data_IF_023552778587
#
_entry.id   IF_023552778587
#
_cell.length_a   1.000
_cell.length_b   1.000
_cell.length_c   1.000
_cell.angle_alpha   90.00
_cell.angle_beta   90.00
_cell.angle_gamma   90.00
#
_symmetry.space_group_name_H-M   'P 1'
#
loop_
_entity.id
_entity.type
_entity.pdbx_description
1 polymer ?
#
# COMPACT_ATOMS: atom_id res chain seq x y z
N UNK A 1 -13.28 -13.19 22.21
CA UNK A 1 -12.59 -13.75 20.91
C UNK A 1 -12.56 -12.74 20.16
N UNK A 2 -11.46 -12.08 19.97
CA UNK A 2 -11.52 -10.21 19.75
C UNK A 2 -11.83 -10.23 17.82
N UNK A 3 -12.84 -9.76 17.64
CA UNK A 3 -13.45 -9.68 16.48
C UNK A 3 -12.79 -8.91 15.69
N UNK A 4 -12.02 -7.50 16.60
CA UNK A 4 -10.55 -7.22 15.85
C UNK A 4 -9.86 -7.71 15.20
N UNK A 5 -9.43 -8.78 15.72
CA UNK A 5 -8.09 -10.03 15.27
C UNK A 5 -8.50 -10.74 14.28
N UNK A 6 -9.71 -11.45 13.95
CA UNK A 6 -10.56 -11.84 12.89
C UNK A 6 -10.38 -10.95 11.95
N UNK A 7 -10.91 -9.75 11.74
CA UNK A 7 -10.92 -9.07 10.79
C UNK A 7 -9.65 -8.83 10.00
N UNK A 8 -8.29 -8.41 10.73
CA UNK A 8 -7.22 -8.09 10.29
C UNK A 8 -6.64 -8.99 9.64
N UNK A 9 -6.64 -10.13 10.20
CA UNK A 9 -5.94 -11.45 9.96
C UNK A 9 -6.90 -11.72 8.17
N UNK A 10 -8.00 -11.65 8.23
CA UNK A 10 -8.49 -11.89 6.70
C UNK A 10 -8.39 -10.75 6.09
N UNK A 11 -7.72 -9.30 5.96
CA UNK A 11 -7.54 -8.41 5.25
C UNK A 11 -6.48 -8.63 4.81
N UNK A 12 -5.69 -9.11 5.69
CA UNK A 12 -3.98 -9.53 5.49
C UNK A 12 -4.18 -10.67 4.16
N UNK A 13 -4.50 -11.39 4.61
CA UNK A 13 -4.83 -12.68 3.50
C UNK A 13 -5.30 -12.10 2.13
N UNK A 14 -6.10 -11.05 2.13
CA UNK A 14 -6.88 -10.65 0.93
C UNK A 14 -5.87 -10.68 -0.15
N UNK A 15 -5.25 -8.69 1.17
CA UNK A 15 -3.85 -8.34 0.46
C UNK A 15 -2.76 -9.15 -0.03
N UNK A 16 -2.62 -10.18 0.35
CA UNK A 16 -1.54 -11.35 0.35
C UNK A 16 -1.52 -11.90 -0.81
N UNK A 17 -2.73 -12.81 -1.08
CA UNK A 17 -3.09 -12.88 -2.73
C UNK A 17 -3.44 -11.96 -3.49
N UNK A 18 -3.83 -10.89 -3.07
CA UNK A 18 -3.55 -9.94 -4.66
C UNK A 18 -2.29 -9.33 -4.90
N UNK A 19 -1.05 -9.16 -3.96
CA UNK A 19 -0.42 -9.01 -3.98
C UNK A 19 0.46 -10.17 -4.87
N UNK A 20 0.58 -11.19 -4.30
CA UNK A 20 1.32 -12.16 -4.74
C UNK A 20 0.36 -12.94 -6.21
N UNK A 21 -0.21 -12.03 -6.89
CA UNK A 21 -0.97 -12.30 -7.99
C UNK A 21 -0.62 -10.93 -9.20
N UNK A 22 -0.46 -10.02 -8.16
CA UNK A 22 -0.03 -8.99 -8.92
C UNK A 22 1.14 -8.45 -9.40
N UNK A 23 2.39 -9.10 -8.57
CA UNK A 23 3.65 -8.45 -8.86
C UNK A 23 4.37 -10.17 -9.18
N UNK A 24 5.33 -9.71 -9.52
CA UNK A 24 6.19 -10.73 -9.44
C UNK A 24 6.66 -11.22 -8.01
N UNK A 25 7.58 -12.56 -8.53
CA UNK A 25 7.47 -13.12 -7.36
C UNK A 25 8.55 -12.47 -6.44
N UNK A 26 9.90 -12.33 -6.48
CA UNK A 26 10.33 -11.53 -6.34
C UNK A 26 10.23 -9.74 -5.74
N UNK A 27 9.37 -9.44 -6.09
CA UNK A 27 8.71 -8.56 -5.24
C UNK A 27 7.56 -8.70 -4.48
N UNK A 28 7.06 -9.76 -4.29
CA UNK A 28 5.73 -10.26 -3.16
C UNK A 28 6.79 -10.44 -1.93
N UNK A 29 8.00 -10.85 -2.48
CA UNK A 29 8.99 -11.59 -1.53
C UNK A 29 9.62 -10.08 -0.65
N UNK A 30 9.84 -9.20 -1.43
CA UNK A 30 10.38 -8.25 -0.74
C UNK A 30 9.28 -7.70 -0.26
N UNK A 31 7.80 -7.23 -0.71
CA UNK A 31 7.03 -6.74 -0.20
C UNK A 31 6.98 -7.37 1.11
N UNK A 32 6.83 -8.53 1.39
CA UNK A 32 6.78 -10.09 2.92
C UNK A 32 8.04 -9.01 3.86
N UNK A 33 9.33 -8.90 3.06
CA UNK A 33 10.29 -8.47 3.99
C UNK A 33 10.16 -7.57 4.84
N UNK A 34 9.68 -6.39 3.70
CA UNK A 34 9.38 -5.03 3.97
C UNK A 34 8.27 -5.12 5.15
N UNK A 35 7.21 -5.76 5.13
CA UNK A 35 6.07 -6.01 6.04
C UNK A 35 6.91 -6.01 7.49
N UNK A 36 7.49 -7.31 7.68
CA UNK A 36 8.10 -7.61 8.69
C UNK A 36 8.69 -6.54 9.17
N UNK A 37 9.72 -5.85 8.45
CA UNK A 37 11.01 -4.94 9.22
C UNK A 37 9.65 -3.77 9.65
N UNK A 38 9.15 -3.33 8.93
CA UNK A 38 8.02 -1.79 9.59
C UNK A 38 7.46 -2.02 10.27
N UNK A 39 7.10 -3.10 10.49
CA UNK A 39 6.08 -3.90 12.36
C UNK A 39 7.09 -3.64 13.22
N UNK A 40 8.16 -4.36 12.93
CA UNK A 40 9.74 -4.48 14.26
C UNK A 40 10.13 -2.80 14.23
N UNK A 41 10.14 -1.59 13.84
CA UNK A 41 10.23 -0.32 13.40
C UNK A 41 8.82 0.36 13.91
N UNK A 42 7.67 -0.36 13.50
CA UNK A 42 6.88 0.52 14.52
C UNK A 42 6.60 0.15 16.28
N UNK A 43 6.78 -1.18 16.02
CA UNK A 43 6.83 -1.36 17.59
C UNK A 43 7.97 -0.81 17.97
N UNK A 44 9.24 -0.55 18.05
CA UNK A 44 10.59 0.15 18.63
C UNK A 44 10.06 1.31 18.77
N UNK A 45 9.45 2.20 17.99
CA UNK A 45 8.90 3.88 17.71
C UNK A 45 7.59 4.12 18.55
N UNK A 46 6.63 2.98 19.31
CA UNK A 46 5.44 2.83 19.84
C UNK A 46 3.98 3.47 19.19
N UNK A 47 4.64 2.92 17.74
CA UNK A 47 3.67 2.96 16.71
C UNK A 47 2.45 1.87 16.67
N UNK A 48 1.35 1.56 16.36
CA UNK A 48 1.00 0.13 16.06
C UNK A 48 1.37 -0.51 15.10
N UNK A 49 2.18 -1.93 15.51
CA UNK A 49 2.55 -2.69 14.62
C UNK A 49 2.18 -3.26 13.21
N UNK A 50 0.58 -3.41 13.78
CA UNK A 50 -0.37 -4.17 12.58
C UNK A 50 -0.15 -2.84 11.18
N UNK A 51 -0.44 -1.82 11.56
CA UNK A 51 -0.44 -0.58 10.49
C UNK A 51 0.69 -0.31 9.81
N UNK A 52 1.70 -1.17 10.73
CA UNK A 52 3.21 -1.02 10.33
C UNK A 52 3.16 -2.19 9.14
N UNK A 53 2.65 -3.62 9.55
CA UNK A 53 2.80 -4.56 8.93
C UNK A 53 1.72 -4.31 7.32
N UNK A 54 0.58 -3.70 7.85
CA UNK A 54 -0.14 -4.02 6.67
C UNK A 54 0.70 -2.91 5.37
N UNK A 55 0.65 -1.53 5.81
CA UNK A 55 1.63 -0.79 4.87
C UNK A 55 2.44 -1.16 4.25
N UNK A 56 3.36 -1.64 4.93
CA UNK A 56 4.53 -2.50 4.17
C UNK A 56 4.70 -3.42 3.28
N UNK A 57 3.68 -4.22 3.51
CA UNK A 57 3.17 -5.47 2.59
C UNK A 57 2.39 -4.86 1.32
N UNK A 58 1.53 -3.70 1.27
CA UNK A 58 0.75 -3.44 0.45
C UNK A 58 1.03 -1.92 -0.60
N UNK A 59 2.46 -1.72 -0.10
CA UNK A 59 3.01 -0.44 -0.95
C UNK A 59 3.39 -0.50 -2.17
N UNK A 60 3.72 -1.81 -2.41
CA UNK A 60 4.13 -1.86 -3.96
C UNK A 60 3.60 -2.75 -4.81
N UNK A 61 2.09 -3.08 -4.06
CA UNK A 61 1.03 -4.12 -4.58
C UNK A 61 0.77 -3.93 -6.50
N UNK A 62 0.72 -2.52 -6.64
CA UNK A 62 0.54 -1.80 -8.01
C UNK A 62 1.53 -1.49 -8.81
N UNK A 63 3.06 -1.99 -8.35
CA UNK A 63 4.18 -1.77 -8.51
C UNK A 63 3.94 -2.52 -10.45
N UNK A 64 3.88 -3.52 -10.59
CA UNK A 64 3.98 -4.56 -11.86
C UNK A 64 2.28 -4.18 -12.69
N UNK A 65 1.58 -3.65 -12.15
CA UNK A 65 0.01 -3.36 -12.77
C UNK A 65 1.01 -2.19 -14.12
N UNK A 66 0.25 -2.46 -15.44
CA UNK A 66 0.25 -1.26 -16.30
C UNK A 66 -0.07 0.02 -16.15
N UNK A 67 0.91 0.77 -16.42
CA UNK A 67 0.49 2.57 -16.55
C UNK A 67 -0.63 2.77 -16.71
N UNK A 68 -1.83 2.49 -17.37
CA UNK A 68 -2.97 2.52 -17.68
C UNK A 68 -3.83 2.85 -16.54
N UNK A 69 -3.76 1.36 -15.99
CA UNK A 69 -4.50 0.82 -14.73
C UNK A 69 -3.33 1.64 -13.24
N UNK A 70 -2.17 2.05 -13.54
CA UNK A 70 -2.08 2.73 -12.45
C UNK A 70 -2.80 4.12 -12.49
N UNK A 71 -2.39 4.87 -13.54
CA UNK A 71 -2.77 6.35 -14.01
C UNK A 71 -4.70 6.17 -13.59
N UNK A 72 -5.38 5.24 -14.44
CA UNK A 72 -6.21 5.28 -13.83
C UNK A 72 -6.83 4.45 -12.28
N UNK A 73 -5.81 4.17 -11.71
CA UNK A 73 -6.68 4.24 -9.93
C UNK A 73 -5.98 5.49 -9.46
N UNK A 74 -4.58 6.13 -9.44
CA UNK A 74 -3.96 7.46 -9.06
C UNK A 74 -5.35 8.36 -9.35
N UNK A 75 -6.00 8.26 -10.48
CA UNK A 75 -6.72 9.50 -10.87
C UNK A 75 -8.31 9.61 -9.87
N UNK A 76 -8.25 8.79 -8.66
CA UNK A 76 -9.47 8.39 -7.60
C UNK A 76 -9.32 9.10 -6.92
N UNK A 77 -7.19 9.12 -6.23
CA UNK A 77 -7.32 9.90 -4.87
C UNK A 77 -8.26 11.30 -4.82
N UNK A 78 -8.24 11.87 -5.82
CA UNK A 78 -8.70 13.55 -5.95
C UNK A 78 -7.53 14.48 -5.69
N UNK A 79 -6.14 14.03 -6.03
CA UNK A 79 -4.69 14.64 -6.34
C UNK A 79 -4.94 14.91 -7.66
N UNK A 80 -4.47 16.08 -8.22
CA UNK A 80 -4.04 16.48 -9.62
C UNK A 80 -2.73 15.10 -10.21
N UNK A 81 -2.75 14.55 -11.31
CA UNK A 81 -1.76 14.09 -11.94
C UNK A 81 -0.53 15.04 -12.43
N UNK A 82 0.46 15.18 -11.84
CA UNK A 82 1.60 16.07 -12.16
C UNK A 82 2.08 15.36 -13.72
N UNK A 83 3.07 16.50 -14.67
CA UNK A 83 3.31 16.13 -16.05
C UNK A 83 4.41 15.17 -15.86
N UNK A 84 5.21 14.80 -14.33
CA UNK A 84 6.58 13.72 -14.69
C UNK A 84 5.00 12.59 -13.84
N UNK A 85 4.40 13.07 -13.26
CA UNK A 85 3.69 11.40 -13.41
C UNK A 85 2.94 10.75 -14.77
N UNK A 86 2.62 11.67 -15.55
CA UNK A 86 1.99 11.27 -16.78
C UNK A 86 3.34 10.80 -17.71
N UNK A 87 4.25 11.51 -17.78
CA UNK A 87 5.73 11.10 -18.02
C UNK A 87 6.38 9.92 -18.01
N UNK A 88 6.12 9.46 -16.46
CA UNK A 88 6.37 8.44 -15.71
C UNK A 88 5.11 7.50 -14.87
N UNK A 89 4.14 7.25 -15.35
CA UNK A 89 3.14 6.76 -14.73
C UNK A 89 3.10 5.17 -13.69
N UNK A 90 4.58 4.71 -13.76
CA UNK A 90 5.32 4.20 -12.72
C UNK A 90 5.75 4.92 -11.68
N UNK A 91 5.67 5.90 -11.47
CA UNK A 91 5.44 6.42 -9.85
C UNK A 91 4.30 6.53 -9.45
N UNK A 92 3.09 6.60 -9.64
CA UNK A 92 1.58 6.32 -9.11
C UNK A 92 1.57 5.27 -8.75
N UNK A 93 2.20 3.71 -8.60
CA UNK A 93 1.76 2.98 -7.89
C UNK A 93 1.65 2.81 -6.66
N UNK A 94 2.25 3.98 -6.26
CA UNK A 94 1.75 3.89 -4.29
C UNK A 94 0.57 4.54 -3.94
N UNK A 95 -0.05 5.59 -4.94
CA UNK A 95 -0.61 6.16 -5.08
C UNK A 95 -2.15 5.21 -5.38
N UNK A 96 -2.01 4.70 -6.39
CA UNK A 96 -3.27 3.68 -6.98
C UNK A 96 -2.53 2.12 -5.90
N UNK A 97 -1.85 2.13 -5.06
CA UNK A 97 -1.97 1.00 -4.01
C UNK A 97 -3.17 1.70 -2.79
N UNK A 98 -3.26 2.36 -2.57
CA UNK A 98 -3.70 3.06 -1.29
C UNK A 98 -5.09 3.42 -2.19
N UNK A 99 -5.61 4.03 -3.10
CA UNK A 99 -6.49 3.82 -3.85
C UNK A 99 -7.39 2.15 -3.62
N UNK A 100 -6.96 1.27 -4.12
CA UNK A 100 -7.08 0.07 -4.07
C UNK A 100 -7.05 -0.43 -2.69
N UNK A 101 -6.32 -0.02 -1.46
CA UNK A 101 -6.54 -0.09 -0.08
C UNK A 101 -8.03 0.33 0.31
N UNK A 102 -8.23 1.78 -0.01
CA UNK A 102 -9.88 1.87 0.33
C UNK A 102 -10.67 1.34 -0.45
N UNK A 103 -10.75 0.94 -1.57
CA UNK A 103 -11.62 0.82 -2.55
C UNK A 103 -12.19 -0.85 -2.32
N UNK A 104 -11.04 -1.53 -2.37
CA UNK A 104 -11.54 -2.78 -2.75
C UNK A 104 -11.10 -3.87 -1.12
N UNK A 105 -10.43 -3.18 -0.07
CA UNK A 105 -9.89 -4.08 1.11
C UNK A 105 -10.37 -3.14 2.04
N UNK A 106 -11.40 -2.02 2.14
CA UNK A 106 -11.90 -1.44 2.88
C UNK A 106 -11.25 -0.48 4.04
N UNK A 107 -9.78 -0.11 3.91
CA UNK A 107 -8.93 0.19 4.58
C UNK A 107 -8.92 1.89 4.35
N UNK A 108 -9.65 2.55 5.23
CA UNK A 108 -9.53 3.70 5.64
C UNK A 108 -8.82 4.76 6.80
N UNK A 109 -7.63 4.03 6.94
CA UNK A 109 -6.94 4.35 8.24
C UNK A 109 -6.04 5.41 7.94
N UNK A 110 -5.32 6.75 8.11
CA UNK A 110 -5.12 7.71 7.41
C UNK A 110 -3.58 7.70 7.31
N UNK A 111 -2.97 6.99 8.32
CA UNK A 111 -1.45 6.40 8.83
C UNK A 111 -0.68 5.74 7.30
N UNK A 112 -2.02 4.49 7.42
CA UNK A 112 -1.37 3.83 6.40
C UNK A 112 -1.55 3.81 5.16
N UNK A 113 -2.72 4.59 4.83
CA UNK A 113 -3.43 5.51 3.33
C UNK A 113 -1.87 6.29 2.80
N UNK A 114 -1.58 7.38 3.79
CA UNK A 114 -0.35 8.02 3.89
C UNK A 114 1.23 7.15 3.56
N UNK A 115 1.11 6.31 4.24
CA UNK A 115 2.80 5.50 4.21
C UNK A 115 2.70 5.29 2.75
N UNK A 116 1.81 4.08 2.55
CA UNK A 116 1.41 3.63 1.11
C UNK A 116 1.22 4.77 0.16
N UNK A 117 0.74 5.73 -0.31
CA UNK A 117 0.65 6.78 -1.36
C UNK A 117 2.16 7.36 -1.38
N UNK A 118 2.80 7.74 -0.38
CA UNK A 118 3.67 8.39 -0.63
C UNK A 118 5.21 7.56 -0.55
N UNK A 119 5.25 6.05 -0.25
CA UNK A 119 6.35 5.86 -0.08
C UNK A 119 7.56 5.79 -1.22
N UNK A 120 7.05 6.15 -2.14
CA UNK A 120 8.07 6.34 -3.41
C UNK A 120 8.80 8.06 -3.22
N UNK A 121 8.30 8.91 -2.45
CA UNK A 121 8.41 10.33 -3.08
C UNK A 121 8.46 11.56 -1.34
N UNK A 122 8.22 10.12 -0.39
CA UNK A 122 8.11 11.04 0.46
C UNK A 122 7.38 12.64 0.44
N UNK A 123 6.97 13.22 1.81
CA UNK A 123 5.97 14.22 1.62
C UNK A 123 5.73 14.66 3.68
N UNK A 124 5.31 15.87 3.49
CA UNK A 124 5.09 16.37 5.05
C UNK A 124 3.44 15.71 5.27
N UNK A 125 3.40 15.61 6.61
CA UNK A 125 2.03 14.50 6.64
C UNK A 125 0.79 15.25 6.95
N UNK A 126 -0.33 14.68 6.21
CA UNK A 126 -1.11 15.47 5.84
C UNK A 126 -2.00 15.56 6.87
#
# INVERSE_FOLDING_TARGET
>A
MDTDNINFDEIVEKIRKFASAAEKKERFEHSVRVAETAKIMCDMYGVDPKKGYLAGLAHDMCKDLDDETQLSLASHDGQPISDVEKTKPSLLHGRAAAEKLRRDFGIDDSDIIQAVSRHTLGGASL
#
